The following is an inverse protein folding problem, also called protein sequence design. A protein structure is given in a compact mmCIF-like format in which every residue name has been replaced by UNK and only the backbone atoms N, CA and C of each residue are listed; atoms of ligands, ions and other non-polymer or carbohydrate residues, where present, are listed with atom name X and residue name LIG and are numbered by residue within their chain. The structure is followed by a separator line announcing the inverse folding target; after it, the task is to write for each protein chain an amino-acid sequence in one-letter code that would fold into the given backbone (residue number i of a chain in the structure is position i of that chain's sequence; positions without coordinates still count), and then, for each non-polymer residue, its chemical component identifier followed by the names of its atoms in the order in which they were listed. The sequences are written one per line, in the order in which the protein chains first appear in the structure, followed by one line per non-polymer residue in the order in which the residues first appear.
data_IF_069255797624
#
_entry.id   IF_069255797624
#
_cell.length_a   1.000
_cell.length_b   1.000
_cell.length_c   1.000
_cell.angle_alpha   90.00
_cell.angle_beta   90.00
_cell.angle_gamma   90.00
#
_symmetry.space_group_name_H-M   'P 1'
#
loop_
_entity.id
_entity.type
_entity.pdbx_description
1 polymer ?
#
# COMPACT_ATOMS: atom_id res chain seq x y z
N UNK A 1 -50.47 34.79 87.16
CA UNK A 1 -51.33 33.78 87.55
C UNK A 1 -52.05 32.92 86.43
N UNK A 2 -50.17 32.30 85.41
CA UNK A 2 -50.70 31.50 84.27
C UNK A 2 -49.94 30.56 84.79
N UNK A 3 -49.35 30.25 86.04
CA UNK A 3 -48.45 29.20 85.99
C UNK A 3 -48.48 27.81 87.03
N UNK A 4 -49.64 28.43 88.00
CA UNK A 4 -50.02 27.61 89.15
C UNK A 4 -50.91 26.53 88.51
N UNK A 5 -52.02 27.13 87.28
CA UNK A 5 -52.52 26.11 86.69
C UNK A 5 -52.49 24.91 86.10
N UNK A 6 -51.12 24.73 85.23
CA UNK A 6 -50.11 24.05 85.08
C UNK A 6 -49.76 22.99 85.77
N UNK A 7 -49.56 23.06 86.80
CA UNK A 7 -48.58 22.34 87.39
C UNK A 7 -49.54 20.78 88.30
N UNK A 8 -50.72 21.80 88.36
CA UNK A 8 -52.03 20.77 88.83
C UNK A 8 -52.23 19.75 87.64
N UNK A 9 -52.42 20.15 86.26
CA UNK A 9 -52.92 18.87 85.28
C UNK A 9 -51.76 17.73 85.00
N UNK A 10 -49.89 18.05 85.72
CA UNK A 10 -49.25 17.14 85.62
C UNK A 10 -49.17 16.05 86.26
N UNK A 11 -49.33 16.50 87.66
CA UNK A 11 -49.21 15.76 89.06
C UNK A 11 -50.55 14.24 88.87
N UNK A 12 -51.80 14.79 88.04
CA UNK A 12 -52.87 13.64 88.25
C UNK A 12 -52.37 12.40 86.83
N UNK A 13 -51.74 12.91 85.71
CA UNK A 13 -51.36 12.07 84.51
C UNK A 13 -50.15 11.11 85.17
N UNK A 14 -48.68 11.58 86.02
CA UNK A 14 -48.22 11.03 86.82
C UNK A 14 -49.23 9.65 88.16
N UNK A 15 -49.95 9.69 88.78
CA UNK A 15 -50.83 9.03 89.56
C UNK A 15 -51.48 7.89 89.04
N UNK A 16 -51.24 7.52 87.74
CA UNK A 16 -52.00 6.26 86.94
C UNK A 16 -50.77 5.57 86.49
N UNK A 17 -49.51 5.82 86.56
CA UNK A 17 -48.69 5.02 85.95
C UNK A 17 -47.53 4.16 86.85
N UNK A 18 -48.13 3.83 88.46
CA UNK A 18 -47.73 3.52 89.35
C UNK A 18 -48.62 2.66 90.64
N UNK A 19 -49.30 2.10 90.03
CA UNK A 19 -50.40 1.15 90.20
C UNK A 19 -51.14 0.18 89.83
N UNK A 20 -50.08 -0.67 89.14
CA UNK A 20 -50.31 -2.14 88.75
C UNK A 20 -49.64 -2.98 89.34
N UNK A 21 -49.52 -3.63 90.18
CA UNK A 21 -48.30 -5.24 90.11
C UNK A 21 -48.79 -6.14 89.93
N UNK A 22 -48.26 -6.76 89.63
CA UNK A 22 -47.68 -7.94 89.35
C UNK A 22 -48.51 -9.26 89.46
N UNK A 23 -49.60 -9.43 88.71
CA UNK A 23 -49.76 -11.10 88.56
C UNK A 23 -49.04 -11.67 87.65
N UNK A 24 -48.50 -12.78 88.58
CA UNK A 24 -47.47 -13.79 87.91
C UNK A 24 -48.43 -14.99 87.45
N UNK A 25 -47.81 -15.26 85.74
CA UNK A 25 -48.35 -16.78 85.09
C UNK A 25 -47.76 -17.73 85.91
N UNK A 26 -48.36 -18.81 86.27
CA UNK A 26 -47.95 -19.95 86.06
C UNK A 26 -48.84 -21.01 85.45
N UNK A 27 -48.52 -21.14 84.19
CA UNK A 27 -48.55 -22.53 83.38
C UNK A 27 -49.14 -23.65 84.02
N UNK A 28 -50.39 -23.92 83.76
CA UNK A 28 -50.96 -25.51 83.19
C UNK A 28 -51.64 -25.60 81.79
N UNK A 29 -50.89 -25.18 80.80
CA UNK A 29 -51.23 -25.82 79.66
C UNK A 29 -50.80 -27.67 79.69
N UNK A 30 -52.33 -28.04 79.70
CA UNK A 30 -52.43 -29.71 79.25
C UNK A 30 -53.52 -29.85 78.40
N UNK A 31 -53.22 -29.86 76.78
CA UNK A 31 -53.46 -30.60 76.43
C UNK A 31 -54.25 -30.12 74.93
N UNK A 32 -53.38 -30.99 74.13
CA UNK A 32 -53.88 -31.36 72.28
C UNK A 32 -54.02 -30.35 71.37
N UNK A 33 -53.84 -30.67 70.37
CA UNK A 33 -54.22 -30.44 69.12
C UNK A 33 -53.60 -29.44 67.96
N UNK A 34 -53.41 -30.13 66.95
CA UNK A 34 -53.20 -29.26 65.63
C UNK A 34 -53.08 -27.91 65.40
N UNK A 35 -51.67 -27.80 64.89
CA UNK A 35 -51.18 -26.13 64.70
C UNK A 35 -52.12 -25.97 63.55
N UNK A 36 -53.58 -25.69 63.92
CA UNK A 36 -54.75 -25.00 63.54
C UNK A 36 -53.67 -23.31 62.76
N UNK A 37 -53.19 -22.93 62.22
CA UNK A 37 -52.84 -21.38 61.54
C UNK A 37 -54.21 -20.75 62.16
N UNK A 38 -54.31 -20.35 62.81
CA UNK A 38 -55.61 -19.13 62.75
C UNK A 38 -55.20 -18.01 62.35
N UNK A 39 -55.45 -17.93 61.30
CA UNK A 39 -55.26 -16.62 60.31
C UNK A 39 -56.52 -15.52 60.77
N UNK A 40 -55.45 -14.59 61.85
CA UNK A 40 -56.57 -13.80 62.42
C UNK A 40 -56.65 -12.70 61.32
N UNK A 41 -58.05 -13.17 60.59
CA UNK A 41 -58.53 -11.42 59.83
C UNK A 41 -58.77 -10.48 60.25
N UNK A 42 -57.72 -9.76 59.80
CA UNK A 42 -57.90 -8.12 60.34
C UNK A 42 -59.15 -7.39 59.64
N UNK A 43 -59.21 -6.33 60.50
CA UNK A 43 -60.00 -5.50 60.13
C UNK A 43 -59.10 -4.76 57.83
N UNK A 44 -57.90 -4.41 58.36
CA UNK A 44 -57.38 -4.35 57.31
C UNK A 44 -56.99 -5.09 55.94
N UNK A 45 -57.62 -6.40 56.13
CA UNK A 45 -57.68 -7.63 55.36
C UNK A 45 -58.62 -7.14 54.66
N UNK A 46 -59.63 -7.12 55.64
CA UNK A 46 -61.34 -6.88 54.98
C UNK A 46 -61.58 -5.55 53.86
N UNK A 47 -61.11 -4.53 54.16
CA UNK A 47 -60.95 -2.99 53.48
C UNK A 47 -59.60 -2.92 52.39
N UNK A 48 -58.81 -4.04 52.29
CA UNK A 48 -57.86 -4.34 51.22
C UNK A 48 -59.01 -5.08 50.41
N UNK A 49 -59.31 -6.03 50.74
CA UNK A 49 -60.41 -7.11 49.72
C UNK A 49 -61.79 -6.05 49.11
N UNK A 50 -62.22 -5.37 49.42
CA UNK A 50 -63.12 -4.35 49.38
C UNK A 50 -62.72 -3.38 48.54
N UNK A 51 -61.05 -2.80 48.03
CA UNK A 51 -60.65 -1.88 47.39
C UNK A 51 -60.27 -2.95 46.26
N UNK A 52 -59.87 -3.99 46.02
CA UNK A 52 -59.87 -4.61 45.37
C UNK A 52 -60.76 -5.68 44.26
N UNK A 53 -62.02 -5.74 45.34
CA UNK A 53 -62.89 -5.73 44.55
C UNK A 53 -63.67 -4.79 44.02
N UNK A 54 -63.82 -3.56 44.59
CA UNK A 54 -64.22 -2.33 43.50
C UNK A 54 -63.98 -1.96 42.23
N UNK A 55 -62.43 -2.13 42.14
CA UNK A 55 -61.33 -1.90 41.12
C UNK A 55 -61.88 -3.11 40.01
N UNK A 56 -61.70 -4.59 40.48
CA UNK A 56 -62.15 -5.81 39.36
C UNK A 56 -63.86 -5.73 39.00
N UNK A 57 -64.91 -5.39 39.59
CA UNK A 57 -65.93 -5.64 39.54
C UNK A 57 -67.11 -4.73 39.24
N UNK A 58 -66.88 -2.94 40.01
CA UNK A 58 -67.00 -2.21 40.28
C UNK A 58 -68.58 -2.15 40.63
N UNK A 59 -69.38 -3.15 40.38
CA UNK A 59 -70.70 -3.36 41.44
C UNK A 59 -70.84 -3.80 42.58
N UNK A 60 -71.08 -2.99 43.42
CA UNK A 60 -70.82 -3.52 44.62
C UNK A 60 -72.43 -4.37 44.97
N UNK A 61 -73.47 -4.61 44.53
CA UNK A 61 -74.06 -5.03 44.53
C UNK A 61 -73.68 -6.94 44.09
N UNK A 62 -73.07 -7.03 43.61
CA UNK A 62 -72.82 -8.32 43.12
C UNK A 62 -71.60 -9.42 43.87
N UNK A 63 -71.17 -8.46 44.96
CA UNK A 63 -70.57 -9.45 45.93
C UNK A 63 -70.25 -8.67 47.22
N UNK A 64 -70.35 -9.42 48.40
CA UNK A 64 -70.46 -9.19 49.77
C UNK A 64 -69.37 -9.56 50.62
N UNK A 65 -68.39 -8.89 51.55
CA UNK A 65 -67.39 -8.76 52.68
C UNK A 65 -67.62 -8.99 53.78
N UNK A 66 -67.97 -10.44 54.19
CA UNK A 66 -68.36 -10.84 55.41
C UNK A 66 -67.53 -10.94 56.53
N UNK A 67 -67.32 -11.32 57.45
CA UNK A 67 -66.42 -11.08 59.13
C UNK A 67 -64.96 -12.08 58.17
N UNK A 68 -65.05 -13.44 57.99
CA UNK A 68 -64.16 -14.34 57.44
C UNK A 68 -64.34 -14.84 55.95
N UNK A 69 -65.15 -14.54 55.13
CA UNK A 69 -65.46 -15.07 53.76
C UNK A 69 -65.66 -13.55 52.57
N UNK A 70 -65.46 -14.21 51.76
CA UNK A 70 -66.34 -12.95 50.55
C UNK A 70 -66.95 -14.13 49.98
N UNK A 71 -68.60 -13.48 49.93
CA UNK A 71 -69.33 -13.98 48.92
C UNK A 71 -69.61 -13.65 47.52
N UNK A 72 -70.05 -14.31 46.27
CA UNK A 72 -70.35 -13.80 45.17
C UNK A 72 -71.25 -13.97 44.59
N UNK A 73 -71.65 -13.56 43.91
CA UNK A 73 -73.03 -13.69 42.78
C UNK A 73 -72.35 -14.84 41.94
N UNK A 74 -72.84 -15.91 41.58
CA UNK A 74 -72.54 -16.64 40.16
C UNK A 74 -71.80 -15.76 39.22
N UNK A 75 -70.68 -16.35 38.66
CA UNK A 75 -70.13 -15.56 36.98
C UNK A 75 -69.16 -14.95 37.53
N UNK A 76 -68.77 -14.29 39.07
CA UNK A 76 -67.88 -13.23 39.31
C UNK A 76 -66.61 -13.66 39.73
N UNK A 77 -66.59 -14.86 40.25
CA UNK A 77 -65.42 -15.29 40.68
C UNK A 77 -64.49 -16.05 38.92
N UNK A 78 -65.43 -16.61 38.23
CA UNK A 78 -64.78 -16.33 37.06
C UNK A 78 -63.81 -15.10 36.23
N UNK A 79 -64.75 -14.45 36.30
CA UNK A 79 -64.09 -12.99 35.78
C UNK A 79 -62.99 -12.76 36.50
N UNK A 80 -62.81 -12.70 37.95
CA UNK A 80 -61.71 -12.41 38.74
C UNK A 80 -60.49 -13.00 37.98
N UNK A 81 -60.64 -14.26 38.10
CA UNK A 81 -59.83 -15.60 37.61
C UNK A 81 -59.72 -15.15 36.32
N UNK A 82 -60.36 -14.80 35.39
CA UNK A 82 -59.27 -14.24 33.92
C UNK A 82 -58.79 -13.03 34.20
N UNK A 83 -59.45 -12.34 34.84
CA UNK A 83 -58.50 -11.34 34.99
C UNK A 83 -57.27 -11.36 35.59
N UNK A 84 -56.95 -12.03 36.63
CA UNK A 84 -55.90 -12.65 36.94
C UNK A 84 -54.62 -13.45 36.36
N UNK A 85 -55.65 -13.98 35.18
CA UNK A 85 -54.49 -14.69 33.98
C UNK A 85 -54.31 -13.95 33.07
N UNK A 86 -54.86 -12.74 32.96
CA UNK A 86 -54.56 -11.49 32.01
C UNK A 86 -53.42 -11.11 32.38
N UNK A 87 -53.66 -10.08 33.64
CA UNK A 87 -52.66 -9.78 34.72
C UNK A 87 -51.35 -10.43 34.66
N UNK A 88 -51.34 -11.84 34.62
CA UNK A 88 -50.10 -12.90 34.89
C UNK A 88 -49.27 -13.04 33.74
N UNK A 89 -49.98 -12.72 32.33
CA UNK A 89 -49.49 -13.26 31.74
C UNK A 89 -48.78 -11.61 30.36
N UNK A 90 -49.40 -10.72 31.32
CA UNK A 90 -48.91 -9.21 30.60
C UNK A 90 -47.60 -9.12 31.43
N UNK A 91 -47.47 -9.47 32.76
CA UNK A 91 -46.49 -9.07 33.58
C UNK A 91 -45.27 -10.17 33.15
N UNK A 92 -45.46 -11.59 32.47
CA UNK A 92 -44.46 -12.54 32.33
C UNK A 92 -44.26 -11.79 31.13
N UNK A 93 -44.83 -11.09 30.04
CA UNK A 93 -44.28 -10.53 28.98
C UNK A 93 -43.40 -9.52 28.61
N UNK A 94 -44.07 -8.61 29.83
CA UNK A 94 -42.84 -7.24 29.96
C UNK A 94 -41.39 -8.27 30.77
N UNK A 95 -41.60 -8.63 31.23
CA UNK A 95 -40.33 -9.64 31.60
C UNK A 95 -39.76 -10.54 30.85
N UNK A 96 -40.27 -11.31 29.96
CA UNK A 96 -39.60 -12.10 28.58
C UNK A 96 -39.16 -10.61 27.65
N UNK A 97 -39.52 -9.60 27.51
CA UNK A 97 -39.38 -8.78 26.86
C UNK A 97 -38.20 -8.17 27.15
N UNK A 98 -38.29 -7.99 28.46
CA UNK A 98 -36.70 -7.33 28.57
C UNK A 98 -35.38 -7.86 28.72
N UNK A 99 -35.72 -9.43 29.54
CA UNK A 99 -34.45 -10.68 29.23
C UNK A 99 -34.56 -10.17 27.82
N UNK A 100 -35.32 -10.78 26.99
CA UNK A 100 -34.88 -11.05 25.96
C UNK A 100 -33.76 -9.60 24.59
N UNK A 101 -34.52 -8.50 25.04
CA UNK A 101 -33.54 -7.18 24.65
C UNK A 101 -32.25 -7.23 25.34
N UNK A 102 -32.29 -7.54 26.71
CA UNK A 102 -30.70 -7.39 27.28
C UNK A 102 -29.98 -8.76 26.86
N UNK A 103 -30.57 -10.18 26.34
CA UNK A 103 -29.51 -11.11 25.50
C UNK A 103 -28.85 -10.64 24.45
N UNK A 104 -29.87 -9.68 23.81
CA UNK A 104 -29.49 -9.53 22.32
C UNK A 104 -29.29 -8.26 22.13
N UNK A 105 -28.85 -7.24 23.00
CA UNK A 105 -27.74 -6.49 23.24
C UNK A 105 -26.74 -6.80 23.71
N UNK A 106 -26.49 -7.55 24.42
CA UNK A 106 -24.89 -8.47 25.05
C UNK A 106 -24.71 -8.86 23.65
N UNK A 107 -25.23 -9.83 23.31
CA UNK A 107 -24.91 -10.56 21.64
C UNK A 107 -24.65 -9.04 20.85
N UNK A 108 -25.03 -7.97 20.61
CA UNK A 108 -24.77 -6.93 19.44
C UNK A 108 -23.91 -6.14 19.94
N UNK A 109 -23.36 -6.13 21.32
CA UNK A 109 -22.02 -5.27 21.77
C UNK A 109 -20.86 -6.44 21.47
N UNK A 110 -20.72 -7.84 21.73
CA UNK A 110 -19.94 -8.62 21.35
C UNK A 110 -19.83 -8.75 20.27
N UNK A 111 -20.92 -8.57 18.94
CA UNK A 111 -20.37 -8.35 17.68
C UNK A 111 -19.53 -7.95 17.26
N UNK A 112 -20.23 -6.34 17.59
CA UNK A 112 -19.49 -4.61 16.86
C UNK A 112 -17.94 -4.71 17.66
N UNK A 113 -17.68 -5.47 18.73
CA UNK A 113 -16.34 -6.00 19.51
C UNK A 113 -15.31 -6.87 18.44
N UNK A 114 -15.98 -7.68 18.19
CA UNK A 114 -15.60 -8.52 17.16
C UNK A 114 -15.55 -8.00 15.76
N UNK A 115 -16.25 -7.68 15.21
CA UNK A 115 -15.74 -6.85 13.66
C UNK A 115 -14.88 -5.59 13.33
N UNK A 116 -15.14 -4.76 15.12
CA UNK A 116 -14.36 -3.80 15.13
C UNK A 116 -12.50 -4.59 14.87
N UNK A 117 -12.53 -5.70 15.42
CA UNK A 117 -11.22 -6.15 15.46
C UNK A 117 -10.46 -6.63 14.36
N UNK A 118 -11.55 -7.31 13.14
CA UNK A 118 -11.48 -7.63 12.06
C UNK A 118 -11.04 -6.59 11.04
N UNK A 119 -11.96 -5.17 10.92
CA UNK A 119 -11.88 -4.08 10.68
C UNK A 119 -10.19 -3.97 10.89
N UNK A 120 -9.78 -3.26 12.08
CA UNK A 120 -8.85 -2.64 12.66
C UNK A 120 -7.81 -3.15 11.91
N UNK A 121 -7.64 -4.55 12.25
CA UNK A 121 -6.75 -5.67 11.37
C UNK A 121 -6.45 -5.58 9.96
N UNK A 122 -7.42 -5.68 8.97
CA UNK A 122 -7.10 -5.39 7.85
C UNK A 122 -6.84 -4.15 7.25
N UNK A 123 -7.41 -3.02 8.49
CA UNK A 123 -6.85 -1.33 7.58
C UNK A 123 -5.21 -1.62 8.22
N UNK A 124 -4.72 -2.14 9.10
CA UNK A 124 -3.26 -2.53 9.72
C UNK A 124 -2.71 -2.98 8.40
N UNK A 125 -2.92 -3.99 8.38
CA UNK A 125 -2.55 -4.65 6.98
C UNK A 125 -1.48 -4.21 5.84
N UNK A 126 -3.48 -3.34 5.69
CA UNK A 126 -3.32 -2.36 4.18
C UNK A 126 -1.91 -1.25 4.47
N UNK A 127 -2.47 -0.83 5.30
CA UNK A 127 -0.82 0.14 5.81
C UNK A 127 0.09 -0.51 5.79
N UNK A 128 0.62 -1.52 6.44
CA UNK A 128 1.77 -1.94 6.11
C UNK A 128 2.17 -2.25 4.97
N UNK A 129 1.32 -3.25 3.60
CA UNK A 129 1.92 -3.38 2.66
C UNK A 129 1.77 -1.85 1.50
N UNK A 130 1.25 -0.96 2.06
CA UNK A 130 1.55 0.01 1.32
C UNK A 130 2.97 0.49 2.04
N UNK A 131 3.68 0.76 3.22
CA UNK A 131 4.55 1.07 3.28
C UNK A 131 5.92 0.16 3.15
N UNK A 132 5.52 -1.27 2.91
CA UNK A 132 6.65 -2.24 2.25
C UNK A 132 6.63 -1.67 1.08
N UNK A 133 5.69 -1.91 0.22
CA UNK A 133 5.49 -0.78 -1.42
C UNK A 133 6.64 0.24 -1.56
N UNK A 134 6.26 1.38 -0.08
CA UNK A 134 6.86 2.58 -0.53
C UNK A 134 8.21 2.36 -0.58
N UNK A 135 8.48 1.89 0.60
CA UNK A 135 10.35 1.31 0.19
C UNK A 135 10.61 0.45 -0.35
N UNK A 136 10.17 -0.39 -0.87
CA UNK A 136 10.43 -1.16 -2.16
C UNK A 136 11.04 0.21 -3.57
N UNK A 137 9.59 1.03 -3.99
CA UNK A 137 10.09 1.75 -4.70
C UNK A 137 10.89 2.66 -4.06
N UNK A 138 11.50 3.04 -3.10
CA UNK A 138 12.44 4.18 -2.77
C UNK A 138 14.10 3.15 -3.08
N UNK A 139 13.68 2.22 -2.71
CA UNK A 139 15.10 1.23 -2.95
C UNK A 139 15.12 1.18 -4.25
N UNK A 140 14.40 0.77 -4.90
CA UNK A 140 14.76 1.05 -6.57
C UNK A 140 15.09 1.80 -6.89
N UNK A 141 14.77 3.30 -6.52
CA UNK A 141 15.02 4.49 -7.11
C UNK A 141 16.87 4.52 -6.58
N UNK A 142 16.79 4.24 -5.84
CA UNK A 142 18.27 4.24 -4.87
C UNK A 142 19.51 3.49 -5.88
N UNK A 143 19.16 2.09 -5.56
CA UNK A 143 19.98 1.03 -6.86
C UNK A 143 19.89 1.61 -8.07
N UNK A 144 18.45 2.36 -8.95
CA UNK A 144 18.92 3.04 -10.23
C UNK A 144 19.87 3.92 -10.03
N UNK A 145 19.65 4.82 -9.09
CA UNK A 145 20.81 6.21 -8.73
C UNK A 145 22.00 5.33 -9.53
N UNK A 146 22.09 4.47 -8.28
CA UNK A 146 24.08 4.06 -8.09
C UNK A 146 24.53 3.44 -9.24
N UNK A 147 23.74 2.79 -10.16
CA UNK A 147 24.09 2.28 -11.24
C UNK A 147 24.45 3.16 -12.25
N UNK A 148 23.49 3.99 -12.81
CA UNK A 148 23.34 5.08 -13.48
C UNK A 148 25.00 6.03 -13.23
N UNK A 149 24.94 6.44 -11.87
CA UNK A 149 26.34 7.34 -11.70
C UNK A 149 27.70 6.64 -11.77
N UNK A 150 27.41 4.69 -11.69
CA UNK A 150 28.81 3.95 -11.75
C UNK A 150 28.71 4.13 -13.48
N UNK A 151 27.37 3.70 -14.44
CA UNK A 151 27.72 4.03 -15.47
C UNK A 151 28.45 5.27 -16.05
N UNK A 152 27.82 6.37 -16.03
CA UNK A 152 28.13 7.93 -16.38
C UNK A 152 29.90 7.56 -15.89
N UNK A 153 30.37 7.61 -14.86
CA UNK A 153 31.80 7.31 -14.66
C UNK A 153 32.54 6.34 -15.22
N UNK A 154 32.12 5.41 -15.65
CA UNK A 154 32.84 4.32 -16.79
C UNK A 154 32.97 5.29 -17.78
N UNK A 155 31.80 5.51 -18.46
CA UNK A 155 31.63 6.13 -19.36
C UNK A 155 32.92 7.40 -19.46
N UNK A 156 33.02 8.32 -18.71
CA UNK A 156 33.66 9.09 -18.70
C UNK A 156 35.22 8.64 -18.80
N UNK A 157 35.06 7.80 -18.09
CA UNK A 157 36.45 6.99 -18.04
C UNK A 157 36.83 6.78 -19.12
N UNK A 158 36.12 5.83 -19.68
CA UNK A 158 36.53 5.65 -21.38
C UNK A 158 36.11 6.70 -22.41
N UNK A 159 35.48 7.77 -22.71
CA UNK A 159 35.68 9.01 -23.19
C UNK A 159 37.15 9.73 -22.92
N UNK A 160 37.94 9.74 -22.02
CA UNK A 160 39.11 10.06 -21.51
C UNK A 160 40.20 9.46 -22.11
N UNK A 161 40.06 8.20 -22.49
CA UNK A 161 41.25 7.26 -23.00
C UNK A 161 41.33 7.28 -24.34
N UNK A 162 39.57 7.41 -24.84
CA UNK A 162 39.74 7.37 -26.21
C UNK A 162 40.15 8.94 -26.83
N UNK A 163 40.17 10.23 -25.80
CA UNK A 163 40.62 11.33 -26.28
C UNK A 163 42.27 11.13 -26.27
N UNK A 164 42.82 10.52 -25.22
CA UNK A 164 44.20 10.54 -25.10
C UNK A 164 44.51 9.66 -26.49
N UNK A 165 44.04 8.53 -26.70
CA UNK A 165 44.24 7.66 -27.92
C UNK A 165 44.27 9.29 -29.50
N UNK A 166 43.16 9.76 -29.45
CA UNK A 166 43.01 10.37 -30.73
C UNK A 166 44.04 11.58 -30.67
N UNK A 167 44.36 12.11 -29.66
CA UNK A 167 45.52 12.84 -29.41
C UNK A 167 46.54 12.35 -29.56
N UNK A 168 47.16 11.41 -29.57
CA UNK A 168 48.15 10.22 -29.95
C UNK A 168 48.32 10.00 -31.23
N UNK A 169 47.00 9.32 -31.63
CA UNK A 169 46.82 8.93 -33.27
C UNK A 169 46.79 10.44 -34.04
N UNK A 170 46.92 12.29 -33.44
CA UNK A 170 46.67 13.37 -34.06
C UNK A 170 47.98 13.86 -34.43
N UNK A 171 48.88 13.62 -33.50
CA UNK A 171 50.80 13.91 -33.56
C UNK A 171 51.41 12.78 -34.17
N UNK A 172 50.53 11.67 -34.30
CA UNK A 172 51.47 11.00 -35.37
C UNK A 172 51.39 10.99 -37.07
N UNK A 173 50.33 11.59 -37.26
CA UNK A 173 49.56 12.09 -38.60
C UNK A 173 50.49 13.25 -38.94
N UNK A 174 50.34 14.35 -37.77
CA UNK A 174 51.53 15.42 -38.01
C UNK A 174 52.78 15.21 -38.19
N UNK A 175 53.26 14.22 -37.64
CA UNK A 175 54.59 13.61 -37.72
C UNK A 175 55.15 13.04 -39.07
N UNK A 176 54.05 12.40 -39.27
CA UNK A 176 54.11 12.16 -40.84
C UNK A 176 53.68 12.58 -41.64
N UNK A 177 52.85 13.75 -41.80
CA UNK A 177 52.49 14.54 -42.72
C UNK A 177 53.91 15.91 -42.45
N UNK A 178 54.58 16.01 -41.17
CA UNK A 178 56.10 16.71 -41.48
C UNK A 178 57.06 15.81 -42.14
N UNK A 179 57.38 14.55 -41.47
CA UNK A 179 58.35 13.71 -42.95
C UNK A 179 57.83 13.72 -44.31
N UNK A 180 56.72 13.59 -45.07
CA UNK A 180 56.14 13.72 -46.08
C UNK A 180 56.79 14.72 -47.15
N UNK A 181 56.60 16.34 -46.00
CA UNK A 181 56.56 17.73 -46.47
C UNK A 181 58.19 17.71 -46.82
N UNK A 182 58.97 17.27 -45.59
CA UNK A 182 60.61 16.65 -45.62
C UNK A 182 61.25 16.04 -46.64
N UNK A 183 60.07 14.91 -47.13
CA UNK A 183 60.82 14.27 -48.32
C UNK A 183 60.47 14.95 -49.71
N UNK A 184 59.48 15.85 -49.46
CA UNK A 184 59.40 16.45 -50.79
C UNK A 184 60.20 17.73 -51.27
N UNK A 185 60.72 18.52 -49.98
CA UNK A 185 61.94 19.37 -50.17
C UNK A 185 62.80 18.74 -50.48
N UNK A 186 63.62 17.14 -50.03
CA UNK A 186 64.82 16.79 -50.29
C UNK A 186 64.31 16.05 -52.07
N UNK A 187 63.26 15.94 -52.12
CA UNK A 187 63.00 15.31 -54.03
C UNK A 187 62.68 16.40 -54.73
N UNK A 188 62.87 17.73 -53.98
CA UNK A 188 62.80 19.20 -54.96
C UNK A 188 64.42 19.22 -55.07
N UNK A 189 65.28 19.32 -53.82
CA UNK A 189 66.49 19.08 -53.95
C UNK A 189 67.36 18.55 -55.06
N UNK A 190 66.73 16.85 -54.89
CA UNK A 190 67.58 15.74 -56.06
C UNK A 190 66.78 16.50 -56.97
N UNK A 191 66.08 16.90 -57.84
CA UNK A 191 65.09 17.31 -58.68
C UNK A 191 66.20 18.82 -59.34
N UNK A 192 66.41 19.73 -58.39
CA UNK A 192 66.77 20.93 -58.89
C UNK A 192 68.54 20.54 -58.27
N UNK A 193 69.44 19.60 -58.80
CA UNK A 193 70.26 19.28 -59.24
C UNK A 193 70.91 20.41 -60.66
N UNK A 194 72.17 21.11 -59.92
CA UNK A 194 73.01 21.79 -61.08
C UNK A 194 73.34 21.62 -61.75
N UNK A 195 73.15 22.09 -62.67
CA UNK A 195 73.36 21.44 -64.43
C UNK A 195 74.31 20.78 -64.61
N UNK A 196 75.78 21.22 -63.73
CA UNK A 196 76.96 20.89 -63.90
C UNK A 196 76.69 18.77 -63.75
N UNK A 197 75.73 18.19 -63.23
CA UNK A 197 75.75 17.10 -62.61
C UNK A 197 75.21 16.04 -63.41
N UNK A 198 74.67 16.46 -64.19
CA UNK A 198 74.23 15.94 -65.21
C UNK A 198 75.09 15.04 -66.04
N UNK A 199 76.18 15.76 -66.32
CA UNK A 199 77.20 15.44 -67.71
C UNK A 199 78.47 14.45 -66.91
N UNK A 200 78.47 14.29 -65.63
CA UNK A 200 79.08 13.89 -64.54
C UNK A 200 78.99 11.85 -64.76
N UNK A 201 77.50 11.91 -64.66
CA UNK A 201 76.95 10.31 -64.33
C UNK A 201 76.53 9.93 -65.88
N UNK A 202 76.80 10.43 -66.95
CA UNK A 202 76.35 9.23 -68.09
C UNK A 202 77.47 9.11 -68.89
N UNK A 203 78.51 10.03 -68.00
CA UNK A 203 79.95 9.58 -69.91
C UNK A 203 80.99 9.62 -68.60
N UNK A 204 81.21 9.22 -67.30
CA UNK A 204 82.04 8.68 -66.25
C UNK A 204 83.28 9.54 -66.46
N UNK A 205 83.39 10.75 -67.02
CA UNK A 205 84.82 11.65 -66.93
C UNK A 205 84.72 12.95 -66.83
N UNK A 206 85.88 13.67 -65.98
CA UNK A 206 85.93 15.27 -65.64
C UNK A 206 86.25 15.58 -66.79
N UNK A 207 85.12 16.76 -66.78
CA UNK A 207 84.83 17.78 -68.63
C UNK A 207 85.47 18.94 -67.52
N UNK A 208 86.42 19.69 -68.23
CA UNK A 208 87.25 20.75 -68.09
C UNK A 208 86.26 22.03 -68.97
N UNK A 209 86.50 23.19 -68.39
CA UNK A 209 85.79 24.53 -68.57
C UNK A 209 85.31 24.49 -70.07
N UNK A 210 86.16 23.89 -71.34
CA UNK A 210 85.83 23.88 -72.53
C UNK A 210 85.13 23.56 -73.46
N UNK A 211 84.61 22.32 -72.59
CA UNK A 211 83.26 21.13 -72.95
C UNK A 211 81.80 21.66 -72.64
N UNK A 212 82.02 23.18 -72.66
CA UNK A 212 80.13 23.43 -72.97
C UNK A 212 80.03 24.11 -74.25
N UNK A 213 79.68 23.46 -75.31
CA UNK A 213 78.88 24.23 -76.54
C UNK A 213 78.25 25.75 -76.19
N UNK A 214 78.95 26.66 -76.66
CA UNK A 214 78.22 28.20 -77.03
C UNK A 214 77.74 27.96 -78.15
N UNK A 215 76.44 27.68 -78.10
CA UNK A 215 75.47 27.88 -79.36
C UNK A 215 74.06 27.69 -79.10
N UNK A 216 73.38 28.29 -78.99
CA UNK A 216 72.05 28.90 -78.91
C UNK A 216 70.88 27.53 -79.65
N UNK A 217 71.33 26.51 -80.38
CA UNK A 217 70.75 25.80 -81.09
C UNK A 217 70.25 24.30 -80.39
N UNK A 218 70.24 23.87 -79.84
CA UNK A 218 70.28 22.55 -78.88
C UNK A 218 69.34 22.69 -77.65
N UNK A 219 69.49 23.88 -77.60
CA UNK A 219 67.92 23.92 -76.35
C UNK A 219 66.66 23.90 -76.26
N UNK A 220 66.17 23.95 -78.36
CA UNK A 220 64.65 23.62 -78.37
C UNK A 220 64.50 22.07 -78.39
N UNK A 221 65.33 21.32 -79.30
CA UNK A 221 65.86 20.08 -79.28
C UNK A 221 64.86 19.38 -78.02
N UNK A 222 65.77 19.86 -76.60
CA UNK A 222 65.62 19.57 -75.32
C UNK A 222 64.08 19.79 -74.91
N UNK A 223 63.67 20.93 -75.18
CA UNK A 223 62.49 21.77 -75.08
C UNK A 223 61.09 21.22 -75.03
N UNK A 224 61.29 20.51 -76.70
CA UNK A 224 60.31 19.67 -76.86
C UNK A 224 60.36 17.60 -76.25
N UNK A 225 61.09 17.39 -75.80
CA UNK A 225 61.45 16.18 -75.29
C UNK A 225 60.53 16.06 -73.93
N UNK A 226 60.83 17.21 -73.12
CA UNK A 226 60.68 17.32 -71.91
C UNK A 226 59.09 17.53 -71.71
N UNK A 227 58.38 17.42 -72.57
CA UNK A 227 56.60 17.77 -72.56
C UNK A 227 56.12 16.94 -73.71
N UNK A 228 56.05 15.20 -73.16
CA UNK A 228 55.46 14.50 -73.62
C UNK A 228 55.14 13.68 -72.27
N UNK A 229 53.80 13.38 -72.36
CA UNK A 229 53.55 12.33 -70.84
C UNK A 229 53.33 11.05 -71.00
N UNK A 230 54.61 10.80 -70.42
CA UNK A 230 54.58 9.21 -69.82
C UNK A 230 55.56 8.76 -68.82
N UNK A 231 54.90 8.92 -67.75
CA UNK A 231 54.80 8.13 -66.55
C UNK A 231 54.49 8.61 -65.18
N UNK A 232 52.74 8.46 -65.34
CA UNK A 232 52.22 7.71 -64.25
C UNK A 232 51.51 6.76 -63.60
N UNK A 233 52.46 5.47 -63.91
CA UNK A 233 51.58 3.92 -63.97
C UNK A 233 52.16 3.93 -62.24
N UNK A 234 51.52 4.07 -61.00
CA UNK A 234 51.20 3.83 -59.91
C UNK A 234 50.66 4.44 -59.00
N UNK A 235 49.53 3.79 -58.38
CA UNK A 235 48.40 3.93 -57.80
C UNK A 235 46.50 4.04 -57.46
N UNK A 236 45.79 3.61 -56.83
CA UNK A 236 44.34 3.18 -57.85
C UNK A 236 43.49 4.07 -57.64
N UNK A 237 42.77 4.12 -58.83
CA UNK A 237 41.13 4.88 -58.95
C UNK A 237 40.42 3.97 -57.62
N UNK A 238 39.34 4.68 -57.08
CA UNK A 238 38.35 4.74 -56.30
C UNK A 238 37.57 3.79 -57.12
N UNK A 239 37.66 2.59 -56.42
CA UNK A 239 35.87 1.91 -56.74
C UNK A 239 35.41 2.40 -55.67
N UNK A 240 34.35 3.21 -56.07
CA UNK A 240 32.61 3.40 -55.33
C UNK A 240 32.28 2.03 -55.66
N UNK A 241 32.29 1.33 -54.00
CA UNK A 241 31.43 0.45 -53.40
C UNK A 241 30.17 1.28 -53.63
N UNK A 242 29.33 0.97 -54.69
CA UNK A 242 28.01 0.83 -54.52
C UNK A 242 27.98 -0.61 -53.77
N UNK A 243 27.49 -0.85 -52.35
CA UNK A 243 26.78 -1.96 -51.75
C UNK A 243 25.19 -2.06 -52.49
N UNK A 244 24.97 -3.06 -53.32
CA UNK A 244 24.18 -3.89 -54.01
C UNK A 244 23.96 -4.65 -53.15
N UNK A 245 22.46 -4.25 -52.50
CA UNK A 245 21.40 -4.88 -52.22
C UNK A 245 21.02 -6.70 -51.94
N UNK A 246 22.06 -7.15 -52.37
CA UNK A 246 22.05 -8.63 -52.36
C UNK A 246 23.23 -9.90 -51.53
N UNK A 247 23.46 -9.16 -50.42
CA UNK A 247 23.91 -9.87 -49.54
C UNK A 247 22.36 -10.94 -48.89
N UNK A 248 22.72 -12.41 -49.33
CA UNK A 248 21.44 -13.07 -49.07
C UNK A 248 21.70 -13.28 -47.04
N UNK A 249 22.88 -13.15 -46.44
CA UNK A 249 23.68 -13.65 -44.96
C UNK A 249 22.96 -12.49 -44.21
N UNK A 250 23.13 -11.15 -45.04
CA UNK A 250 22.73 -9.73 -44.37
C UNK A 250 20.82 -9.63 -44.45
N UNK A 251 20.43 -10.51 -45.41
CA UNK A 251 18.53 -10.11 -45.29
C UNK A 251 18.33 -11.82 -44.37
N UNK A 252 18.99 -12.62 -44.12
CA UNK A 252 18.86 -13.87 -43.17
C UNK A 252 19.19 -13.46 -41.64
N UNK A 253 20.18 -12.57 -41.45
CA UNK A 253 21.06 -12.03 -40.21
C UNK A 253 19.29 -10.87 -39.84
N UNK A 254 18.74 -10.23 -40.83
CA UNK A 254 17.86 -9.02 -40.63
C UNK A 254 16.68 -9.35 -39.82
N UNK A 255 16.23 -10.90 -40.46
CA UNK A 255 14.73 -12.04 -40.35
C UNK A 255 15.20 -12.48 -39.46
N UNK A 256 16.02 -13.01 -38.70
CA UNK A 256 16.69 -13.74 -37.88
C UNK A 256 16.29 -13.05 -36.81
N UNK A 257 16.57 -12.00 -36.56
CA UNK A 257 16.78 -10.69 -35.88
C UNK A 257 15.19 -10.23 -35.14
N UNK A 258 14.46 -9.70 -36.68
CA UNK A 258 13.38 -9.31 -36.12
C UNK A 258 12.07 -10.89 -35.87
N UNK A 259 12.73 -12.16 -35.68
CA UNK A 259 11.77 -13.31 -35.59
C UNK A 259 12.66 -13.11 -34.02
N UNK A 260 13.45 -12.45 -33.10
CA UNK A 260 13.72 -12.94 -32.26
C UNK A 260 13.13 -12.13 -31.57
N UNK A 261 13.32 -10.76 -32.02
CA UNK A 261 12.38 -9.44 -31.10
C UNK A 261 10.55 -9.91 -30.96
N UNK A 262 10.54 -10.34 -32.18
CA UNK A 262 9.16 -10.95 -32.17
C UNK A 262 8.53 -12.15 -31.07
N UNK A 263 9.97 -12.98 -30.90
CA UNK A 263 9.36 -13.86 -29.95
C UNK A 263 9.51 -13.08 -28.63
N UNK A 264 10.79 -12.25 -28.45
CA UNK A 264 10.99 -11.70 -27.19
C UNK A 264 9.69 -11.00 -26.78
N UNK A 265 9.16 -9.90 -27.99
CA UNK A 265 7.69 -9.41 -27.44
C UNK A 265 6.75 -10.63 -26.92
N UNK A 266 6.55 -11.40 -27.58
CA UNK A 266 5.47 -12.70 -27.48
C UNK A 266 5.54 -13.16 -26.12
N UNK A 267 6.95 -13.64 -25.54
CA UNK A 267 7.35 -14.27 -24.20
C UNK A 267 6.73 -12.85 -23.37
N UNK A 268 7.48 -11.69 -23.49
CA UNK A 268 6.98 -10.77 -22.66
C UNK A 268 5.65 -10.48 -22.35
N UNK A 269 4.21 -10.34 -23.67
CA UNK A 269 3.13 -10.62 -23.19
C UNK A 269 2.77 -12.13 -22.55
N UNK A 270 3.23 -13.00 -23.19
CA UNK A 270 2.92 -14.48 -22.12
C UNK A 270 3.05 -14.19 -20.97
N UNK A 271 4.15 -13.96 -20.35
CA UNK A 271 3.77 -13.02 -18.91
C UNK A 271 3.60 -12.18 -18.34
N UNK A 272 2.71 -11.42 -19.08
CA UNK A 272 1.77 -10.43 -19.12
C UNK A 272 0.31 -11.29 -18.76
N UNK A 273 0.30 -12.19 -19.34
CA UNK A 273 -0.96 -12.53 -19.40
C UNK A 273 -1.00 -13.86 -17.86
N UNK A 274 -0.28 -14.33 -17.82
CA UNK A 274 0.07 -15.11 -16.58
C UNK A 274 0.22 -14.70 -15.56
N UNK A 275 0.66 -13.11 -15.17
CA UNK A 275 0.66 -12.50 -14.18
C UNK A 275 -0.95 -12.06 -13.93
N UNK A 276 -1.49 -11.75 -15.11
CA UNK A 276 -2.89 -11.35 -14.88
C UNK A 276 -3.82 -12.43 -14.76
N UNK A 277 -4.10 -13.90 -14.80
CA UNK A 277 -4.10 -15.26 -14.93
C UNK A 277 -4.06 -15.43 -13.08
N UNK A 278 -2.67 -15.23 -12.49
CA UNK A 278 -2.28 -15.29 -10.72
C UNK A 278 -3.21 -14.35 -10.38
N UNK A 279 -3.13 -12.76 -10.96
CA UNK A 279 -3.81 -12.09 -9.99
C UNK A 279 -5.75 -12.78 -9.92
N UNK A 280 -6.15 -13.20 -11.36
CA UNK A 280 -7.51 -12.96 -10.96
C UNK A 280 -7.95 -14.51 -10.01
N UNK A 281 -6.65 -16.08 -10.37
CA UNK A 281 -6.99 -16.71 -9.04
C UNK A 281 -6.79 -16.19 -7.25
N UNK A 282 -6.37 -15.00 -7.02
CA UNK A 282 -5.68 -14.66 -5.95
C UNK A 282 -7.29 -13.65 -5.01
N UNK A 283 -8.39 -13.60 -6.37
CA UNK A 283 -9.54 -13.22 -6.14
C UNK A 283 -11.26 -13.86 -6.62
N UNK A 284 -10.68 -15.09 -6.47
CA UNK A 284 -11.97 -15.92 -6.40
C UNK A 284 -11.87 -17.32 -6.03
#
# INVERSE_FOLDING_TARGET
MELENKRGQENEKNKIVSGASMERRRSSDREKGKGEITVRITNADRELSKEILRECIGDTRQYQVGLSKVFFRAGQWAKMEHLRKQLLGKSATVIQKYVRRMIMRSRFISYKGSVFVIQNWWANEMVQRLRVARVRVKFFQLVKRKVMEYREQAAREAAAVAERKAKEEAARIEELRAKQKLLEVKMAEEQEMPRGNIYQRMYGLPCREWMVPTTSYDQHIWNKAAKSPFLSNYGPHEQVYCYTSDDEVVKQLVERRRTEVLQESAKSSKRRDNDNDEFRAIWF
#
